data_IF_898986071946
#
_entry.id   IF_898986071946
#
_cell.length_a   1.000
_cell.length_b   1.000
_cell.length_c   1.000
_cell.angle_alpha   90.00
_cell.angle_beta   90.00
_cell.angle_gamma   90.00
#
_symmetry.space_group_name_H-M   'P 1'
#
loop_
_entity.id
_entity.type
_entity.pdbx_description
1 polymer ?
#
# COMPACT_ATOMS: atom_id res chain seq x y z
N UNK A 1 -29.66 4.24 24.79
CA UNK A 1 -30.57 3.22 23.80
C UNK A 1 -29.49 2.96 22.86
N UNK A 2 -29.82 1.99 21.88
CA UNK A 2 -29.56 1.84 20.55
C UNK A 2 -30.21 2.29 19.32
N UNK A 3 -29.62 2.59 19.09
CA UNK A 3 -30.61 3.54 17.68
C UNK A 3 -30.16 2.69 16.37
N UNK A 4 -30.53 2.45 15.72
CA UNK A 4 -29.84 1.86 13.94
C UNK A 4 -30.34 1.63 12.68
N UNK A 5 -29.61 2.44 12.03
CA UNK A 5 -30.06 2.77 10.60
C UNK A 5 -29.23 2.16 9.60
N UNK A 6 -29.72 1.20 8.54
CA UNK A 6 -29.10 0.48 7.44
C UNK A 6 -29.60 1.23 6.39
N UNK A 7 -28.58 1.56 5.52
CA UNK A 7 -28.55 1.79 4.07
C UNK A 7 -28.39 0.80 3.37
N UNK A 8 -29.27 0.49 2.67
CA UNK A 8 -28.91 -0.75 2.08
C UNK A 8 -28.58 -0.23 0.43
N UNK A 9 -27.62 -1.88 0.41
CA UNK A 9 -26.44 -1.46 -1.29
C UNK A 9 -25.83 -0.89 -0.92
N UNK A 10 -25.79 0.11 -0.28
CA UNK A 10 -24.67 1.32 0.09
C UNK A 10 -23.13 0.83 0.65
N UNK A 11 -22.69 -0.24 -0.31
CA UNK A 11 -20.88 -0.27 -0.16
C UNK A 11 -19.90 0.96 -0.44
N UNK A 12 -18.80 0.92 1.18
CA UNK A 12 -17.93 1.60 1.17
C UNK A 12 -16.94 0.70 1.95
N UNK A 13 -15.54 1.25 1.54
CA UNK A 13 -14.46 0.97 2.04
C UNK A 13 -14.57 0.89 3.34
N UNK A 14 -13.24 0.06 4.18
CA UNK A 14 -13.24 0.40 5.47
C UNK A 14 -12.83 1.45 6.19
N UNK A 15 -11.69 2.19 5.28
CA UNK A 15 -10.85 3.79 5.97
C UNK A 15 -11.99 4.44 5.92
N UNK A 16 -13.06 4.90 4.48
CA UNK A 16 -13.93 5.50 4.29
C UNK A 16 -15.21 4.91 5.59
N UNK A 17 -15.18 3.58 6.35
CA UNK A 17 -16.14 3.50 7.28
C UNK A 17 -15.50 4.41 8.51
N UNK A 18 -14.37 3.60 9.13
CA UNK A 18 -13.62 4.05 10.13
C UNK A 18 -13.33 5.48 10.56
N UNK A 19 -13.13 6.20 9.49
CA UNK A 19 -13.52 8.12 9.52
C UNK A 19 -14.33 8.65 9.54
N UNK A 20 -15.33 7.61 9.23
CA UNK A 20 -17.26 8.15 8.99
C UNK A 20 -17.30 7.84 10.83
N UNK A 21 -16.76 6.46 11.16
CA UNK A 21 -17.62 6.09 12.58
C UNK A 21 -16.76 7.06 13.37
N UNK A 22 -15.02 7.78 13.51
CA UNK A 22 -14.84 9.01 14.02
C UNK A 22 -15.67 10.38 14.03
N UNK A 23 -15.94 10.82 12.50
CA UNK A 23 -17.01 11.94 12.37
C UNK A 23 -18.39 12.04 13.12
N UNK A 24 -19.01 10.41 13.41
CA UNK A 24 -20.20 10.45 13.81
C UNK A 24 -20.37 10.22 15.60
N UNK A 25 -19.12 9.96 15.84
CA UNK A 25 -18.93 9.50 17.53
C UNK A 25 -18.58 11.38 18.01
N UNK A 26 -18.27 12.55 16.96
CA UNK A 26 -17.72 14.08 17.50
C UNK A 26 -19.08 14.20 17.60
N UNK A 27 -20.60 13.44 17.12
CA UNK A 27 -21.65 14.32 17.10
C UNK A 27 -22.71 14.69 18.51
N UNK A 28 -23.33 15.75 18.96
CA UNK A 28 -23.31 15.86 20.57
C UNK A 28 -24.47 15.10 20.68
N UNK A 29 -25.04 14.37 21.60
CA UNK A 29 -25.65 13.52 22.31
C UNK A 29 -25.30 12.18 21.61
N UNK A 30 -24.50 11.97 21.22
CA UNK A 30 -23.79 10.53 20.78
C UNK A 30 -23.23 9.74 21.84
N UNK A 31 -23.23 8.91 22.84
CA UNK A 31 -22.45 8.11 23.76
C UNK A 31 -21.07 7.50 23.25
N UNK A 32 -21.65 6.68 22.12
CA UNK A 32 -20.72 5.93 21.06
C UNK A 32 -21.44 5.12 19.97
N UNK A 33 -20.89 5.04 18.99
CA UNK A 33 -21.00 5.15 17.42
C UNK A 33 -20.16 3.80 16.89
N UNK A 34 -20.77 2.97 15.46
CA UNK A 34 -20.02 2.11 15.04
C UNK A 34 -20.68 2.28 13.15
N UNK A 35 -19.96 3.08 12.17
CA UNK A 35 -20.17 2.82 11.16
C UNK A 35 -19.95 1.78 10.35
N UNK A 36 -20.50 0.39 9.68
CA UNK A 36 -19.68 -0.75 9.10
C UNK A 36 -20.24 -1.60 8.43
N UNK A 37 -19.79 -2.28 7.47
CA UNK A 37 -20.46 -2.66 6.44
C UNK A 37 -21.24 -3.94 6.87
N UNK A 38 -22.70 -4.64 6.86
CA UNK A 38 -23.39 -5.80 7.32
C UNK A 38 -22.38 -7.02 7.20
N UNK A 39 -21.34 -7.40 7.30
CA UNK A 39 -21.32 -8.49 7.29
C UNK A 39 -20.82 -8.87 8.16
N UNK A 40 -20.82 -10.53 8.70
CA UNK A 40 -20.73 -11.53 9.79
C UNK A 40 -19.62 -10.95 10.63
N UNK A 41 -18.73 -10.74 9.92
CA UNK A 41 -17.35 -10.66 10.92
C UNK A 41 -17.60 -9.19 11.40
N UNK A 42 -18.37 -8.26 11.08
CA UNK A 42 -18.54 -6.72 11.16
C UNK A 42 -19.90 -7.06 12.32
N UNK A 43 -21.06 -7.70 12.53
CA UNK A 43 -21.63 -7.90 12.90
C UNK A 43 -21.29 -8.16 14.78
N UNK A 44 -20.14 -8.62 14.64
CA UNK A 44 -19.76 -9.49 16.25
C UNK A 44 -18.94 -8.03 16.93
N UNK A 45 -18.43 -7.50 15.91
CA UNK A 45 -17.36 -6.19 16.16
C UNK A 45 -18.95 -5.01 16.89
N UNK A 46 -20.18 -5.19 16.45
CA UNK A 46 -20.94 -4.36 16.90
C UNK A 46 -21.70 -5.23 18.22
N UNK A 47 -21.70 -5.84 18.03
CA UNK A 47 -22.16 -7.01 19.51
C UNK A 47 -20.72 -6.95 20.61
N UNK A 48 -19.12 -6.80 20.32
CA UNK A 48 -18.52 -6.58 20.96
C UNK A 48 -18.38 -4.92 21.68
N UNK A 49 -19.38 -3.79 21.37
CA UNK A 49 -19.38 -2.41 21.03
C UNK A 49 -20.70 -2.40 22.02
N UNK A 50 -21.51 -3.15 22.22
CA UNK A 50 -22.71 -3.14 23.49
C UNK A 50 -23.67 -2.44 22.06
N UNK A 51 -23.50 -3.05 20.31
CA UNK A 51 -24.46 -1.95 19.67
C UNK A 51 -25.42 -2.77 18.68
N UNK A 52 -25.56 -4.04 18.95
CA UNK A 52 -26.11 -4.65 18.19
C UNK A 52 -27.64 -4.95 18.54
N UNK A 53 -28.16 -4.88 17.44
CA UNK A 53 -29.86 -5.11 17.69
C UNK A 53 -30.01 -6.55 16.79
N UNK A 54 -32.06 -6.48 16.47
CA UNK A 54 -32.36 -6.41 15.44
C UNK A 54 -31.78 -6.55 14.06
N UNK A 55 -31.71 -4.88 13.70
CA UNK A 55 -31.36 -4.77 13.00
C UNK A 55 -30.39 -4.89 12.19
N UNK A 56 -28.93 -5.02 13.33
CA UNK A 56 -27.95 -5.14 12.88
C UNK A 56 -27.50 -6.46 12.25
N UNK A 57 -27.98 -7.79 13.29
CA UNK A 57 -28.13 -9.18 13.06
C UNK A 57 -28.78 -9.38 11.68
N UNK A 58 -29.49 -8.79 10.87
CA UNK A 58 -30.30 -8.80 9.91
C UNK A 58 -30.11 -8.48 8.60
N UNK A 59 -28.83 -7.15 8.52
CA UNK A 59 -27.85 -6.10 8.02
C UNK A 59 -27.24 -7.53 6.64
N UNK A 60 -27.16 -7.31 5.34
CA UNK A 60 -26.71 -7.82 4.37
C UNK A 60 -25.10 -7.61 4.49
N UNK A 61 -24.52 -7.89 3.43
CA UNK A 61 -22.48 -8.02 3.70
C UNK A 61 -22.59 -6.52 2.74
N UNK A 62 -23.62 -5.85 1.89
CA UNK A 62 -23.30 -5.32 1.10
C UNK A 62 -24.04 -3.76 1.46
N UNK A 63 -24.58 -3.88 2.59
CA UNK A 63 -25.67 -2.71 3.90
C UNK A 63 -24.52 -1.81 4.36
N UNK A 64 -24.84 -0.56 4.50
CA UNK A 64 -24.18 -0.34 5.49
C UNK A 64 -24.81 0.22 6.70
N UNK A 65 -24.44 -0.64 8.08
CA UNK A 65 -25.10 0.11 9.74
C UNK A 65 -24.65 1.10 9.97
N UNK A 66 -25.36 1.84 10.50
CA UNK A 66 -25.08 3.22 11.07
C UNK A 66 -25.72 2.44 12.51
N UNK A 67 -25.00 1.93 13.79
CA UNK A 67 -25.75 2.04 15.04
C UNK A 67 -24.89 3.28 16.07
N UNK A 68 -25.80 3.34 16.60
CA UNK A 68 -25.50 4.69 17.67
C UNK A 68 -26.36 4.17 19.50
N UNK A 69 -25.57 4.72 20.73
CA UNK A 69 -25.82 4.71 21.77
C UNK A 69 -26.25 5.98 21.94
N UNK A 70 -27.36 6.64 22.24
CA UNK A 70 -27.77 7.94 22.60
C UNK A 70 -29.05 7.62 23.57
N UNK A 71 -29.50 9.13 23.99
CA UNK A 71 -30.78 9.18 25.09
C UNK A 71 -32.07 9.28 24.44
N UNK A 72 -31.69 9.75 22.64
CA UNK A 72 -33.11 10.21 21.88
C UNK A 72 -32.61 9.70 20.86
N UNK A 73 -33.81 8.99 20.01
CA UNK A 73 -33.78 8.98 18.80
C UNK A 73 -33.56 9.91 17.64
N UNK A 74 -34.10 11.08 17.66
CA UNK A 74 -34.07 12.09 17.05
C UNK A 74 -32.07 12.58 16.81
N UNK A 75 -30.99 11.98 18.01
CA UNK A 75 -29.70 12.18 17.50
C UNK A 75 -29.43 11.27 16.53
N UNK A 76 -30.11 9.71 16.10
CA UNK A 76 -30.08 9.29 14.93
C UNK A 76 -30.30 10.20 13.67
N UNK A 77 -31.33 11.17 13.56
CA UNK A 77 -31.11 11.68 12.56
C UNK A 77 -30.45 12.63 12.18
N UNK A 78 -29.81 13.70 13.09
CA UNK A 78 -28.62 14.61 13.16
C UNK A 78 -27.44 13.41 12.52
N UNK A 79 -27.01 12.31 13.55
CA UNK A 79 -26.12 11.19 12.74
C UNK A 79 -25.64 11.29 11.15
N UNK A 80 -27.66 10.95 10.51
CA UNK A 80 -27.52 10.26 9.53
C UNK A 80 -27.28 11.57 8.78
N UNK A 81 -27.78 12.54 8.84
CA UNK A 81 -27.06 13.68 8.08
C UNK A 81 -25.93 14.06 8.16
N UNK A 82 -25.09 14.27 8.89
CA UNK A 82 -23.39 13.71 8.89
C UNK A 82 -23.17 12.77 8.22
N UNK A 83 -23.47 11.60 8.30
CA UNK A 83 -23.49 10.15 6.95
C UNK A 83 -23.22 10.88 5.64
N UNK A 84 -24.86 11.23 5.02
CA UNK A 84 -24.93 11.87 4.00
C UNK A 84 -24.00 13.05 3.46
N UNK A 85 -23.87 14.14 4.11
CA UNK A 85 -22.75 15.27 4.33
C UNK A 85 -21.37 14.25 3.95
N UNK A 86 -21.24 13.53 4.37
CA UNK A 86 -19.84 13.01 4.52
C UNK A 86 -19.30 11.89 3.22
N UNK A 87 -20.78 11.23 3.31
CA UNK A 87 -20.72 10.28 1.94
C UNK A 87 -20.71 11.46 0.28
N UNK A 88 -21.17 12.58 0.62
CA UNK A 88 -21.63 13.57 -0.25
C UNK A 88 -20.22 14.24 -0.90
N UNK A 89 -19.89 14.76 0.18
CA UNK A 89 -17.98 15.19 0.38
C UNK A 89 -17.15 14.40 -0.32
N UNK A 90 -17.10 12.89 -0.09
CA UNK A 90 -16.46 11.81 -0.69
C UNK A 90 -16.72 11.62 -1.94
N UNK A 91 -17.60 12.18 -2.49
CA UNK A 91 -17.91 11.77 -4.04
C UNK A 91 -17.62 12.99 -4.74
N UNK A 92 -17.91 14.52 -4.08
CA UNK A 92 -17.34 15.56 -4.90
C UNK A 92 -15.74 15.66 -5.04
N UNK A 93 -15.38 15.16 -3.72
CA UNK A 93 -13.75 15.16 -4.00
C UNK A 93 -12.97 14.29 -4.78
N UNK A 94 -14.20 13.13 -5.23
CA UNK A 94 -13.55 12.10 -6.25
C UNK A 94 -14.01 12.75 -7.32
N UNK A 95 -14.90 13.57 -7.90
CA UNK A 95 -14.83 14.50 -9.08
C UNK A 95 -13.80 15.61 -8.85
N UNK A 96 -13.53 16.30 -7.95
CA UNK A 96 -12.54 17.05 -7.95
C UNK A 96 -10.93 16.57 -8.77
N UNK A 97 -10.73 15.52 -8.11
CA UNK A 97 -9.78 14.39 -8.51
C UNK A 97 -9.92 14.32 -10.12
N UNK A 98 -8.83 14.92 -10.77
CA UNK A 98 -8.93 14.94 -12.17
C UNK A 98 -8.40 13.38 -13.06
N UNK A 99 -8.56 11.91 -12.04
CA UNK A 99 -7.60 10.68 -12.52
C UNK A 99 -8.85 10.31 -13.16
N UNK A 100 -7.91 10.08 -14.66
CA UNK A 100 -8.65 9.43 -15.79
C UNK A 100 -9.11 8.29 -15.42
N UNK A 101 -9.75 7.58 -15.67
CA UNK A 101 -9.95 5.94 -15.10
C UNK A 101 -10.50 5.57 -16.90
N UNK A 102 -9.69 4.02 -17.01
CA UNK A 102 -10.01 3.31 -18.24
C UNK A 102 -9.76 2.09 -17.57
N UNK A 103 -10.74 1.17 -18.90
CA UNK A 103 -11.19 -0.47 -18.51
C UNK A 103 -10.27 -1.55 -19.08
N UNK A 104 -9.20 -1.27 -19.82
CA UNK A 104 -8.58 -2.02 -20.45
C UNK A 104 -6.94 -1.36 -20.57
N UNK A 105 -6.02 -2.12 -20.82
CA UNK A 105 -4.26 -2.17 -20.92
C UNK A 105 -4.32 -0.75 -22.51
N UNK A 106 -4.82 -1.27 -23.36
CA UNK A 106 -5.02 -0.19 -24.78
C UNK A 106 -5.65 1.12 -24.12
N UNK A 107 -6.53 1.39 -23.54
CA UNK A 107 -6.83 2.30 -23.42
C UNK A 107 -5.78 3.38 -22.29
N UNK A 108 -5.60 2.50 -21.05
CA UNK A 108 -4.48 2.98 -20.21
C UNK A 108 -3.44 3.50 -20.72
N UNK A 109 -2.81 3.14 -22.02
CA UNK A 109 -1.38 3.13 -22.98
C UNK A 109 -1.58 4.57 -23.79
N UNK A 110 -3.33 4.44 -23.85
CA UNK A 110 -3.62 5.72 -25.17
C UNK A 110 -3.71 6.86 -24.21
N UNK A 111 -4.11 6.73 -22.72
CA UNK A 111 -4.62 7.54 -21.79
C UNK A 111 -2.97 8.51 -21.58
N UNK A 112 -1.74 7.35 -21.33
CA UNK A 112 -0.50 7.78 -21.05
C UNK A 112 0.30 7.21 -21.69
N UNK A 113 1.01 7.42 -22.50
CA UNK A 113 1.68 6.81 -23.66
C UNK A 113 2.99 6.85 -22.80
N UNK A 114 3.14 7.94 -22.46
CA UNK A 114 5.25 7.69 -21.38
C UNK A 114 4.98 6.80 -20.54
N UNK A 115 4.19 6.60 -20.01
CA UNK A 115 4.23 5.43 -18.32
C UNK A 115 5.08 4.74 -18.18
N UNK A 116 6.01 4.79 -17.70
CA UNK A 116 7.23 3.82 -17.61
C UNK A 116 7.11 2.56 -16.09
N UNK A 117 5.57 3.41 -15.35
CA UNK A 117 5.74 2.25 -13.84
C UNK A 117 4.25 1.78 -14.15
N UNK A 118 4.14 0.85 -13.61
CA UNK A 118 2.71 0.03 -13.27
C UNK A 118 2.64 -0.09 -11.65
N UNK A 119 1.17 0.37 -11.14
CA UNK A 119 1.32 -0.17 -9.82
C UNK A 119 0.44 -0.96 -9.79
N UNK A 120 0.34 -2.23 -9.48
CA UNK A 120 -0.72 -3.34 -9.28
C UNK A 120 -1.02 -3.23 -7.71
N UNK A 121 -2.09 -3.24 -7.35
CA UNK A 121 -2.99 -3.49 -5.85
C UNK A 121 -4.03 -4.27 -5.87
N UNK A 122 -4.68 -5.54 -7.02
CA UNK A 122 -5.58 -5.95 -7.22
C UNK A 122 -4.95 -7.69 -5.86
N UNK A 123 -6.18 -8.62 -6.51
CA UNK A 123 -6.11 -9.67 -5.77
C UNK A 123 -4.97 -10.03 -6.54
N UNK A 124 -4.10 -11.25 -5.46
CA UNK A 124 -2.70 -11.74 -6.25
C UNK A 124 -3.05 -12.98 -6.85
N UNK A 125 -3.91 -13.91 -7.31
CA UNK A 125 -5.01 -14.36 -8.20
C UNK A 125 -4.48 -14.00 -9.71
N UNK A 126 -4.61 -12.93 -9.85
CA UNK A 126 -5.10 -12.05 -10.92
C UNK A 126 -4.01 -10.87 -11.51
N UNK A 127 -2.85 -11.21 -10.17
CA UNK A 127 -1.58 -9.94 -10.48
C UNK A 127 -0.81 -10.52 -11.20
N UNK A 128 -0.35 -11.64 -11.56
CA UNK A 128 0.62 -12.17 -12.42
C UNK A 128 0.86 -11.72 -13.65
N UNK A 129 -1.06 -12.05 -14.41
CA UNK A 129 -1.20 -11.46 -15.45
C UNK A 129 -0.86 -9.93 -16.06
N UNK A 130 -0.87 -9.29 -14.88
CA UNK A 130 -0.89 -8.03 -15.24
C UNK A 130 0.71 -7.26 -14.66
N UNK A 131 1.18 -7.76 -13.91
CA UNK A 131 2.76 -8.10 -14.29
C UNK A 131 3.20 -7.92 -15.32
N UNK A 132 2.87 -9.62 -16.08
CA UNK A 132 3.68 -9.56 -17.55
C UNK A 132 3.09 -8.90 -18.29
N UNK A 133 1.66 -8.20 -18.46
CA UNK A 133 1.27 -7.41 -19.49
C UNK A 133 2.36 -6.23 -19.20
N UNK A 134 2.43 -5.50 -18.13
CA UNK A 134 3.14 -4.33 -17.78
C UNK A 134 4.84 -4.46 -18.28
N UNK A 135 5.33 -5.91 -17.85
CA UNK A 135 6.78 -6.21 -18.47
C UNK A 135 6.53 -5.95 -20.04
N UNK A 136 5.92 -6.80 -20.80
CA UNK A 136 5.34 -6.74 -22.19
C UNK A 136 5.39 -5.36 -22.80
N UNK A 137 4.75 -4.43 -22.47
CA UNK A 137 4.53 -3.15 -22.69
C UNK A 137 5.88 -2.44 -22.19
N UNK A 138 7.22 -2.48 -22.25
CA UNK A 138 7.72 -2.50 -21.13
C UNK A 138 8.13 -0.97 -20.55
N UNK A 139 6.99 -1.86 -19.16
CA UNK A 139 7.04 -0.99 -18.10
C UNK A 139 7.35 -1.36 -17.01
N UNK A 140 8.15 -1.05 -16.12
CA UNK A 140 8.55 -1.19 -14.62
C UNK A 140 7.28 -1.86 -13.98
N UNK A 141 7.25 -2.72 -13.04
CA UNK A 141 5.91 -3.31 -12.03
C UNK A 141 6.20 -3.13 -10.37
N UNK A 142 5.34 -2.18 -9.95
CA UNK A 142 5.58 -1.75 -8.73
C UNK A 142 4.04 -2.69 -7.78
N UNK A 143 4.57 -4.04 -7.18
CA UNK A 143 3.58 -5.16 -7.04
C UNK A 143 2.98 -5.12 -5.39
N UNK A 144 1.99 -4.15 -5.16
CA UNK A 144 1.64 -4.16 -3.80
C UNK A 144 1.01 -5.20 -3.83
N UNK A 145 0.26 -6.00 -4.54
CA UNK A 145 -0.74 -7.37 -4.18
C UNK A 145 0.00 -8.16 -3.68
N UNK A 146 0.00 -8.94 -2.80
CA UNK A 146 0.43 -10.50 -1.89
C UNK A 146 -0.85 -11.88 -2.66
N UNK A 147 -0.35 -12.64 -2.01
CA UNK A 147 -0.31 -13.78 -2.32
C UNK A 147 -0.37 -14.19 -4.08
N UNK A 148 0.71 -14.13 -4.20
CA UNK A 148 1.13 -14.32 -5.55
C UNK A 148 2.39 -15.32 -5.50
N UNK A 149 1.73 -16.84 -6.35
CA UNK A 149 2.25 -17.92 -6.09
C UNK A 149 4.06 -17.68 -6.24
N UNK A 150 5.34 -18.61 -5.55
CA UNK A 150 6.28 -18.12 -5.12
C UNK A 150 7.21 -18.10 -6.74
N UNK A 151 6.76 -19.05 -7.45
CA UNK A 151 7.31 -19.52 -8.59
C UNK A 151 7.09 -18.36 -10.25
N UNK A 152 5.74 -18.00 -9.88
CA UNK A 152 5.34 -16.85 -10.92
C UNK A 152 5.86 -15.64 -10.15
N UNK A 153 6.21 -15.33 -9.35
CA UNK A 153 7.48 -14.59 -8.47
C UNK A 153 8.68 -13.98 -9.35
N UNK A 154 9.33 -15.42 -9.13
CA UNK A 154 10.44 -16.02 -9.62
C UNK A 154 10.63 -15.74 -11.13
N UNK A 155 10.13 -16.31 -11.79
CA UNK A 155 9.42 -16.16 -13.34
C UNK A 155 9.45 -14.66 -13.82
N UNK A 156 8.59 -14.09 -13.12
CA UNK A 156 8.37 -12.21 -13.47
C UNK A 156 9.59 -11.70 -13.08
N UNK A 157 9.94 -11.84 -12.00
CA UNK A 157 11.72 -11.08 -11.69
C UNK A 157 12.53 -11.10 -12.47
N UNK A 158 12.66 -12.74 -13.56
CA UNK A 158 13.78 -13.32 -14.25
C UNK A 158 13.19 -12.35 -15.16
N UNK A 159 12.03 -12.27 -15.75
CA UNK A 159 11.19 -11.98 -17.45
C UNK A 159 11.86 -10.31 -17.01
N UNK A 160 12.05 -9.86 -16.22
CA UNK A 160 11.88 -8.31 -15.73
C UNK A 160 13.79 -8.08 -16.09
N UNK A 161 14.12 -8.81 -15.51
CA UNK A 161 16.29 -8.80 -15.21
C UNK A 161 16.37 -9.24 -16.41
N UNK A 162 16.01 -9.83 -17.77
CA UNK A 162 16.01 -10.14 -19.09
C UNK A 162 15.84 -9.02 -20.16
N UNK A 163 14.60 -8.26 -19.45
CA UNK A 163 14.54 -7.14 -20.13
C UNK A 163 15.15 -5.59 -19.65
N UNK A 164 15.90 -5.52 -18.44
CA UNK A 164 16.50 -4.46 -17.79
C UNK A 164 14.98 -3.60 -17.26
N UNK A 165 13.90 -4.33 -16.68
CA UNK A 165 13.13 -3.65 -16.41
C UNK A 165 13.28 -4.08 -14.72
N UNK A 166 12.24 -3.55 -13.99
CA UNK A 166 12.28 -4.08 -12.28
C UNK A 166 10.64 -4.53 -12.03
N UNK A 167 10.58 -5.61 -11.46
CA UNK A 167 9.15 -6.23 -10.78
C UNK A 167 9.65 -6.00 -9.08
N UNK A 168 9.10 -4.69 -8.46
CA UNK A 168 9.40 -4.28 -7.34
C UNK A 168 7.73 -5.27 -6.20
N UNK A 169 8.31 -6.15 -5.77
CA UNK A 169 7.29 -6.83 -5.25
C UNK A 169 7.11 -8.41 -5.54
N UNK A 170 6.07 -9.61 -5.32
CA UNK A 170 4.94 -9.30 -4.65
C UNK A 170 5.12 -8.51 -3.25
N UNK A 171 3.82 -8.14 -2.47
CA UNK A 171 4.11 -7.79 -0.99
C UNK A 171 4.93 -6.47 -0.94
N UNK A 172 5.15 -5.46 -1.63
CA UNK A 172 5.71 -4.84 -1.67
C UNK A 172 4.87 -3.40 -1.16
N UNK A 173 5.14 -3.54 0.34
CA UNK A 173 4.09 -1.89 0.80
C UNK A 173 4.05 -0.77 0.27
N UNK A 174 5.45 -0.63 0.30
CA UNK A 174 6.15 0.52 0.38
C UNK A 174 7.11 1.34 -0.52
N UNK A 175 7.05 1.68 -1.16
CA UNK A 175 8.36 2.84 -2.67
C UNK A 175 8.08 3.92 -2.77
N UNK A 176 8.74 4.49 -3.24
CA UNK A 176 9.04 5.92 -4.01
C UNK A 176 10.17 6.17 -5.15
N UNK A 177 9.51 6.89 -6.09
CA UNK A 177 10.85 6.62 -7.32
C UNK A 177 10.63 7.32 -7.82
N UNK A 178 11.48 8.96 -7.85
CA UNK A 178 11.72 9.93 -7.66
C UNK A 178 10.71 11.27 -7.38
N UNK A 179 10.68 10.81 -5.86
CA UNK A 179 10.10 11.76 -5.17
C UNK A 179 8.12 10.67 -5.46
N UNK A 180 7.97 10.53 -6.43
CA UNK A 180 6.68 9.98 -6.62
C UNK A 180 5.91 9.20 -5.79
N UNK A 181 5.38 8.71 -5.02
CA UNK A 181 4.21 7.65 -4.10
C UNK A 181 4.27 6.53 -4.45
N UNK A 182 4.54 5.32 -3.71
CA UNK A 182 3.84 3.82 -4.55
C UNK A 182 3.68 3.80 -3.30
N UNK A 183 2.15 2.89 -3.30
CA UNK A 183 1.43 2.77 -2.13
C UNK A 183 1.74 2.98 -0.54
N UNK A 184 2.24 2.47 0.37
CA UNK A 184 2.28 3.52 1.95
C UNK A 184 3.86 3.92 1.88
N UNK A 185 3.43 5.64 1.64
CA UNK A 185 4.99 6.08 1.66
C UNK A 185 4.89 7.33 3.03
N UNK A 186 5.93 8.14 3.05
CA UNK A 186 5.82 9.47 4.09
C UNK A 186 6.30 10.64 2.94
N UNK A 187 5.53 11.84 3.26
CA UNK A 187 6.49 13.14 2.54
C UNK A 187 7.41 12.96 3.32
N UNK A 188 9.00 13.51 2.53
CA UNK A 188 9.56 13.34 3.36
C UNK A 188 10.79 14.61 2.38
N UNK A 189 11.89 14.93 2.66
CA UNK A 189 12.47 15.93 1.85
C UNK A 189 12.96 14.91 0.67
N UNK A 190 12.99 15.57 -0.92
CA UNK A 190 13.98 15.12 -1.84
C UNK A 190 15.68 15.30 -1.21
N UNK A 191 16.48 14.51 -1.55
CA UNK A 191 17.94 14.92 -1.71
C UNK A 191 18.49 13.71 -2.40
N UNK A 192 19.65 13.33 -2.07
CA UNK A 192 21.02 12.58 -2.79
C UNK A 192 20.92 10.91 -2.10
N UNK A 193 20.05 10.59 -1.24
CA UNK A 193 19.96 9.30 -0.78
C UNK A 193 19.20 7.92 -1.33
N UNK A 194 20.06 7.13 -2.26
CA UNK A 194 19.04 6.01 -2.85
C UNK A 194 18.43 5.02 -1.50
N UNK A 195 17.59 4.33 -1.74
CA UNK A 195 17.72 3.24 -1.25
C UNK A 195 16.82 1.78 -1.61
N UNK A 196 17.07 1.02 -1.17
CA UNK A 196 16.51 -0.52 -1.88
C UNK A 196 15.95 -1.23 -0.53
N UNK A 197 15.11 -1.81 -0.22
CA UNK A 197 14.76 -2.55 1.27
C UNK A 197 13.14 -4.20 0.43
N UNK A 198 13.35 -4.50 1.57
CA UNK A 198 12.68 -6.03 1.73
C UNK A 198 11.97 -5.68 2.99
N UNK A 199 11.68 -4.33 3.37
CA UNK A 199 10.73 -4.27 4.47
C UNK A 199 10.10 -2.69 4.13
N UNK A 200 8.62 -2.79 4.28
CA UNK A 200 7.95 -1.46 4.08
C UNK A 200 8.26 -0.72 5.27
N UNK A 201 7.46 -1.25 6.21
CA UNK A 201 7.63 -0.21 7.63
C UNK A 201 9.59 0.15 7.47
N UNK A 202 10.46 -0.52 7.38
CA UNK A 202 12.02 -0.39 7.43
C UNK A 202 12.24 0.39 6.70
N UNK A 203 11.59 0.85 5.48
CA UNK A 203 12.08 1.68 4.67
C UNK A 203 11.25 3.02 5.03
N UNK A 204 9.78 2.96 5.35
CA UNK A 204 9.66 4.38 5.95
C UNK A 204 10.07 4.63 7.07
N UNK A 205 10.55 4.21 8.04
CA UNK A 205 11.48 4.35 9.82
C UNK A 205 12.72 5.12 8.92
N UNK A 206 13.54 4.36 8.10
CA UNK A 206 15.09 4.79 7.56
C UNK A 206 14.52 6.18 7.23
N UNK A 207 14.03 6.46 6.15
CA UNK A 207 13.51 7.77 5.59
C UNK A 207 12.62 8.90 6.25
N UNK A 208 12.18 8.68 6.84
CA UNK A 208 11.52 9.37 8.15
C UNK A 208 12.81 9.77 9.30
N UNK A 209 13.92 9.02 9.58
CA UNK A 209 14.96 9.26 10.31
C UNK A 209 15.97 9.81 9.62
N UNK A 210 15.88 9.49 8.00
CA UNK A 210 17.12 10.66 7.30
C UNK A 210 17.03 12.20 7.45
N UNK A 211 15.00 12.42 7.25
CA UNK A 211 14.45 13.50 7.07
C UNK A 211 14.26 14.39 8.21
N UNK A 212 14.43 13.80 9.39
CA UNK A 212 14.95 14.58 10.63
C UNK A 212 15.78 14.75 11.31
N UNK A 213 16.74 14.07 10.50
CA UNK A 213 18.44 14.54 10.41
C UNK A 213 18.66 15.25 9.26
N UNK A 214 17.76 15.95 8.66
CA UNK A 214 18.66 16.95 7.88
C UNK A 214 18.51 16.11 6.42
N UNK A 215 18.86 15.18 6.29
CA UNK A 215 18.90 14.40 4.70
C UNK A 215 17.66 14.40 3.81
N UNK A 216 18.01 14.00 2.97
CA UNK A 216 16.97 13.50 1.78
C UNK A 216 16.79 12.18 0.98
N UNK A 217 16.03 11.36 0.61
CA UNK A 217 16.13 10.03 -0.34
C UNK A 217 15.14 10.67 -1.60
N UNK A 218 15.81 10.33 -2.71
CA UNK A 218 15.17 10.58 -3.61
C UNK A 218 14.64 9.19 -4.26
N UNK A 219 15.22 7.97 -4.20
CA UNK A 219 14.50 6.54 -4.61
C UNK A 219 14.37 5.94 -2.87
N UNK A 220 13.19 5.24 -2.93
CA UNK A 220 12.89 4.05 -1.93
C UNK A 220 12.35 2.78 -3.00
N UNK A 221 13.05 1.85 -2.94
CA UNK A 221 12.71 0.86 -3.74
C UNK A 221 11.87 -0.51 -2.77
N UNK A 222 10.73 -0.69 -2.78
CA UNK A 222 10.63 -1.84 -2.32
C UNK A 222 10.82 -2.87 -2.84
N UNK A 223 11.22 -4.09 -2.67
CA UNK A 223 11.60 -5.02 -3.10
C UNK A 223 11.03 -6.42 -3.30
N UNK A 224 10.07 -6.20 -2.15
CA UNK A 224 8.69 -7.56 -1.87
C UNK A 224 9.57 -8.44 -0.16
N UNK A 225 9.13 -8.79 0.29
CA UNK A 225 9.41 -9.38 1.40
C UNK A 225 10.01 -10.64 1.26
N UNK A 226 9.48 -11.45 0.02
CA UNK A 226 10.55 -12.55 -0.14
C UNK A 226 11.70 -12.67 -0.99
N UNK A 227 11.83 -11.23 -1.75
CA UNK A 227 13.10 -11.50 -2.31
C UNK A 227 14.66 -11.92 -2.15
N UNK A 228 14.63 -11.57 -0.65
CA UNK A 228 15.93 -12.11 -0.35
C UNK A 228 15.87 -13.63 0.18
N UNK A 229 14.61 -14.38 -0.11
CA UNK A 229 14.80 -15.95 0.23
C UNK A 229 15.23 -16.83 -1.24
N UNK A 230 15.92 -18.10 -0.68
CA UNK A 230 16.83 -18.61 -1.48
C UNK A 230 15.78 -18.97 -2.84
N UNK A 231 14.97 -19.10 -2.76
CA UNK A 231 13.73 -19.46 -4.37
C UNK A 231 13.96 -18.13 -5.03
N UNK A 232 14.02 -16.94 -4.43
CA UNK A 232 14.09 -15.96 -5.28
C UNK A 232 15.69 -15.09 -5.90
N UNK A 233 16.28 -15.44 -4.86
CA UNK A 233 17.66 -14.79 -4.79
C UNK A 233 18.09 -13.35 -4.94
N UNK A 234 17.52 -12.67 -4.55
CA UNK A 234 17.61 -10.97 -4.58
C UNK A 234 17.36 -10.39 -5.83
N UNK A 235 16.78 -10.95 -6.78
CA UNK A 235 16.62 -10.67 -8.19
C UNK A 235 16.88 -9.26 -8.14
N UNK A 236 15.49 -8.63 -7.51
CA UNK A 236 14.97 -7.43 -7.79
C UNK A 236 16.39 -6.12 -6.56
N UNK A 237 16.32 -7.18 -5.88
CA UNK A 237 17.31 -6.01 -4.80
C UNK A 237 18.82 -5.87 -5.60
N UNK A 238 19.09 -6.90 -6.63
CA UNK A 238 20.43 -6.91 -7.04
C UNK A 238 20.44 -5.79 -8.39
N UNK A 239 19.15 -6.06 -8.88
CA UNK A 239 18.98 -4.87 -10.18
C UNK A 239 18.79 -3.80 -9.79
N UNK A 240 18.10 -2.93 -8.48
CA UNK A 240 18.12 -1.74 -8.01
C UNK A 240 19.04 -1.22 -7.39
N UNK A 241 20.06 -2.09 -6.81
CA UNK A 241 21.58 -1.66 -6.28
C UNK A 241 22.58 -1.22 -7.58
N UNK A 242 22.39 -2.55 -8.75
CA UNK A 242 23.08 -1.80 -10.07
C UNK A 242 22.64 -0.15 -10.49
N UNK A 243 21.18 -0.45 -10.43
CA UNK A 243 20.67 0.99 -11.05
C UNK A 243 20.79 2.15 -10.41
N UNK A 244 21.16 1.98 -9.08
CA UNK A 244 21.38 3.03 -7.94
C UNK A 244 22.73 3.70 -8.02
N UNK A 245 23.50 2.77 -8.27
CA UNK A 245 24.76 2.96 -8.52
C UNK A 245 25.49 3.67 -9.50
N UNK A 246 24.42 3.78 -11.02
CA UNK A 246 24.43 4.42 -12.12
C UNK A 246 23.92 5.72 -11.74
N UNK A 247 23.25 6.20 -10.95
CA UNK A 247 22.07 7.31 -11.17
C UNK A 247 23.38 8.32 -10.51
N UNK A 248 23.33 9.40 -11.30
CA UNK A 248 24.01 10.41 -11.05
C UNK A 248 23.99 11.28 -9.81
N UNK A 249 22.04 11.72 -9.08
CA UNK A 249 21.77 12.33 -8.30
C UNK A 249 21.81 11.89 -6.46
N UNK A 250 22.32 9.77 -6.87
CA UNK A 250 22.33 9.51 -5.78
C UNK A 250 23.89 9.17 -5.36
N UNK A 251 24.12 9.82 -4.26
CA UNK A 251 25.60 9.92 -3.45
C UNK A 251 25.50 8.82 -2.91
N UNK A 252 24.60 8.23 -2.12
CA UNK A 252 25.20 6.81 -0.99
C UNK A 252 23.84 6.22 -0.82
N UNK A 253 23.68 5.13 -1.09
CA UNK A 253 22.69 3.90 -0.88
C UNK A 253 22.69 3.19 0.01
N UNK A 254 21.52 3.14 0.58
CA UNK A 254 20.77 2.48 2.06
C UNK A 254 20.07 0.93 1.12
N UNK A 255 20.76 0.18 1.87
CA UNK A 255 20.33 -1.18 2.01
C UNK A 255 19.59 -1.59 3.03
N UNK A 256 18.55 -2.57 2.99
CA UNK A 256 17.90 -2.67 4.61
C UNK A 256 17.07 -4.09 3.99
N UNK A 257 17.06 -4.91 4.89
CA UNK A 257 16.04 -6.21 4.79
C UNK A 257 16.07 -6.59 6.30
N UNK A 258 15.19 -7.83 6.52
CA UNK A 258 15.44 -8.83 7.30
C UNK A 258 16.48 -9.65 7.09
N UNK A 259 17.19 -10.43 8.14
CA UNK A 259 18.11 -11.80 7.90
C UNK A 259 18.10 -12.51 6.51
N UNK A 260 18.93 -12.16 5.39
CA UNK A 260 18.38 -12.82 4.24
C UNK A 260 18.65 -14.08 4.49
N UNK A 261 18.27 -15.53 3.71
CA UNK A 261 19.37 -16.38 3.64
C UNK A 261 20.53 -16.20 3.40
N UNK A 262 21.20 -17.56 3.98
CA UNK A 262 22.76 -17.62 3.82
C UNK A 262 23.65 -17.24 2.48
N UNK A 263 23.30 -18.01 1.56
CA UNK A 263 22.95 -17.93 0.23
C UNK A 263 22.98 -16.70 -0.20
N UNK A 264 21.94 -16.38 -0.14
CA UNK A 264 21.75 -14.79 -0.69
C UNK A 264 21.98 -13.86 0.10
N UNK A 265 22.38 -13.84 1.21
CA UNK A 265 23.55 -13.08 1.76
C UNK A 265 24.73 -12.47 1.28
N UNK A 266 25.45 -13.77 1.42
CA UNK A 266 26.72 -13.82 0.65
C UNK A 266 26.60 -13.29 -0.81
N UNK A 267 25.60 -13.34 -1.47
CA UNK A 267 25.71 -12.53 -3.11
C UNK A 267 25.63 -10.74 -2.54
N UNK A 268 24.19 -10.80 -1.46
CA UNK A 268 24.23 -9.26 -2.02
C UNK A 268 25.25 -8.05 -1.21
N UNK A 269 26.11 -9.30 -0.31
CA UNK A 269 26.97 -8.22 0.13
C UNK A 269 28.06 -8.31 -0.68
N UNK A 270 28.43 -9.15 -1.54
CA UNK A 270 29.43 -9.40 -2.68
C UNK A 270 28.91 -7.90 -3.74
N UNK A 271 28.09 -7.79 -3.35
CA UNK A 271 27.00 -6.64 -4.43
C UNK A 271 27.26 -5.60 -3.56
N UNK A 272 26.91 -5.32 -2.76
CA UNK A 272 27.26 -3.83 -2.02
C UNK A 272 28.97 -3.25 -2.43
N UNK A 273 29.63 -4.55 -1.72
CA UNK A 273 31.08 -4.26 -1.93
C UNK A 273 31.81 -3.62 -3.33
N UNK A 274 30.73 -4.53 -4.35
CA UNK A 274 31.06 -4.02 -6.08
C UNK A 274 31.01 -2.40 -5.98
N UNK A 275 29.98 -1.71 -5.16
CA UNK A 275 29.40 -0.29 -5.96
C UNK A 275 30.37 0.75 -5.89
N UNK A 276 30.09 1.49 -6.36
CA UNK A 276 31.19 2.69 -6.96
C UNK A 276 30.75 3.90 -5.58
N UNK A 277 29.56 3.67 -5.15
CA UNK A 277 29.23 4.38 -4.25
C UNK A 277 28.94 3.60 -2.65
N UNK A 278 28.85 4.83 -1.27
CA UNK A 278 29.21 4.95 -0.23
C UNK A 278 27.99 3.82 -0.05
N UNK A 279 27.99 2.62 0.56
CA UNK A 279 26.86 1.98 0.83
C UNK A 279 26.60 1.94 2.90
N UNK A 280 25.49 2.12 3.64
CA UNK A 280 24.86 1.52 4.41
C UNK A 280 23.87 0.22 4.11
N UNK A 281 24.44 -0.74 4.83
CA UNK A 281 23.68 -1.97 5.12
C UNK A 281 23.16 -2.01 6.56
N UNK A 282 22.06 -2.62 6.29
CA UNK A 282 21.24 -2.67 7.69
C UNK A 282 20.58 -4.42 7.40
N UNK A 283 21.27 -4.92 7.82
CA UNK A 283 20.26 -6.61 8.27
C UNK A 283 19.78 -6.85 9.67
N UNK A 284 18.48 -6.42 9.52
CA UNK A 284 18.27 -6.39 10.85
C UNK A 284 18.16 -7.40 11.70
N UNK A 285 18.91 -7.44 13.17
CA UNK A 285 19.22 -8.49 14.13
C UNK A 285 20.35 -8.89 13.92
N UNK A 286 21.19 -8.91 12.87
CA UNK A 286 22.25 -8.91 12.62
C UNK A 286 23.47 -7.96 13.62
N UNK A 287 24.36 -8.18 13.75
CA UNK A 287 25.57 -7.25 14.16
C UNK A 287 26.29 -7.27 13.19
N UNK A 288 26.53 -5.76 13.21
CA UNK A 288 27.33 -5.21 12.00
C UNK A 288 28.94 -5.11 11.83
#
# INVERSE_FOLDING_TARGET
MIYTRIKENSYQDSINLMLLTNAVNTVDGVNSAQVMMGTDANKDLFKDAGLSNDQVANAQPNDMVVAIDSESEAVLEEVMIEVENYLSDLSVKKDADSTESVTNWKEATEALTDANVALISIPGIYAAAEIERALDDGKHAFVFSDNIPIEEEVRLKKKAHDKGLLVMGPDSGTGMISSVPLAFTNVIKPGNIGMVGASGTGIQEVTTIIDRLGGGVVNAVGVGGRDLSEEVGAITMLDALAAMDKQADVDVIVAISKPPAKAVRDKVVAMLHSLSKPVVAIFLGEKP
#
